data_IF_833147551193
#
_entry.id   IF_833147551193
#
_cell.length_a   1.000
_cell.length_b   1.000
_cell.length_c   1.000
_cell.angle_alpha   90.00
_cell.angle_beta   90.00
_cell.angle_gamma   90.00
#
_symmetry.space_group_name_H-M   'P 1'
#
loop_
_entity.id
_entity.type
_entity.pdbx_description
1 polymer ?
#
# COMPACT_ATOMS: atom_id res chain seq x y z
N UNK A 1 17.17 37.68 41.69
CA UNK A 1 17.13 35.93 40.99
C UNK A 1 17.57 36.16 39.38
N UNK A 2 18.26 36.00 39.10
CA UNK A 2 18.27 35.50 36.97
C UNK A 2 17.95 34.63 36.55
N UNK A 3 17.18 34.52 36.13
CA UNK A 3 16.08 33.53 34.42
C UNK A 3 17.10 33.74 33.70
N UNK A 4 17.73 32.36 33.36
CA UNK A 4 18.32 32.08 32.34
C UNK A 4 16.75 31.48 31.91
N UNK A 5 16.66 31.75 30.21
CA UNK A 5 16.35 31.41 29.22
C UNK A 5 17.27 30.30 28.70
N UNK A 6 17.09 28.92 28.81
CA UNK A 6 17.35 27.59 27.75
C UNK A 6 16.58 27.64 26.70
N UNK A 7 17.44 28.56 25.52
CA UNK A 7 16.67 27.76 24.38
C UNK A 7 17.60 26.42 23.64
N UNK A 8 16.69 25.87 23.60
CA UNK A 8 16.92 24.32 22.90
C UNK A 8 16.83 24.37 21.23
N UNK A 9 17.58 24.73 20.85
CA UNK A 9 18.19 24.94 19.32
C UNK A 9 17.95 22.72 18.85
N UNK A 10 17.02 22.76 18.11
CA UNK A 10 16.60 21.31 17.66
C UNK A 10 17.51 21.66 16.14
N UNK A 11 18.35 20.67 15.61
CA UNK A 11 18.81 20.52 14.75
C UNK A 11 17.85 20.14 13.75
N UNK A 12 17.03 20.88 12.72
CA UNK A 12 16.19 19.84 11.10
C UNK A 12 17.36 19.34 10.69
N UNK A 13 17.60 18.10 10.49
CA UNK A 13 17.98 17.27 9.30
C UNK A 13 17.59 17.50 7.94
N UNK A 14 17.92 18.42 7.29
CA UNK A 14 17.46 18.44 5.86
C UNK A 14 17.85 16.66 5.53
N UNK A 15 16.38 16.38 5.49
CA UNK A 15 16.18 14.79 4.86
C UNK A 15 16.45 15.19 3.07
N UNK A 16 17.54 15.31 2.44
CA UNK A 16 16.99 15.18 0.84
C UNK A 16 17.14 14.12 0.53
N UNK A 17 15.86 13.89 0.11
CA UNK A 17 15.59 12.47 -1.19
C UNK A 17 15.92 12.97 -2.31
N UNK A 18 17.36 12.25 -2.10
CA UNK A 18 18.42 12.01 -3.52
C UNK A 18 17.80 10.53 -4.45
N UNK A 19 16.52 11.09 -5.61
CA UNK A 19 16.29 10.02 -6.09
C UNK A 19 17.74 9.71 -7.48
N UNK A 20 18.53 8.45 -6.75
CA UNK A 20 19.10 7.80 -7.81
C UNK A 20 18.71 7.20 -8.67
N UNK A 21 18.28 7.43 -9.62
CA UNK A 21 17.83 6.06 -10.15
C UNK A 21 18.84 5.00 -10.80
N UNK A 22 18.62 3.85 -10.92
CA UNK A 22 19.79 2.07 -10.59
C UNK A 22 18.64 2.00 -12.29
N UNK A 23 19.41 1.41 -13.01
CA UNK A 23 19.21 0.77 -14.10
C UNK A 23 18.39 -0.20 -14.50
N UNK A 24 17.66 -0.21 -15.69
CA UNK A 24 16.71 -1.49 -16.10
C UNK A 24 17.34 -2.78 -16.64
N UNK A 25 17.55 -3.81 -15.68
CA UNK A 25 17.75 -5.24 -16.33
C UNK A 25 16.66 -6.05 -16.85
N UNK A 26 16.98 -6.18 -18.26
CA UNK A 26 15.19 -7.00 -18.59
C UNK A 26 15.58 -8.62 -18.06
N UNK A 27 15.05 -9.07 -17.27
CA UNK A 27 14.81 -10.50 -17.43
C UNK A 27 14.08 -11.38 -18.38
N UNK A 28 14.89 -12.25 -19.61
CA UNK A 28 14.58 -12.61 -20.50
C UNK A 28 13.81 -14.68 -19.96
N UNK A 29 12.80 -14.71 -20.22
CA UNK A 29 11.90 -16.00 -20.42
C UNK A 29 12.53 -17.26 -20.09
N UNK A 30 12.37 -18.16 -20.08
CA UNK A 30 12.12 -20.01 -20.20
C UNK A 30 13.01 -20.61 -19.19
N UNK A 31 12.17 -21.87 -18.26
CA UNK A 31 12.07 -23.03 -18.66
C UNK A 31 11.19 -23.66 -18.14
N UNK A 32 10.56 -24.93 -18.63
CA UNK A 32 9.45 -25.93 -18.72
C UNK A 32 9.17 -26.77 -17.77
N UNK A 33 8.57 -27.22 -16.88
CA UNK A 33 8.59 -28.50 -16.97
C UNK A 33 7.81 -29.69 -17.35
N UNK A 34 8.54 -31.24 -17.32
CA UNK A 34 8.15 -32.11 -18.05
C UNK A 34 6.56 -32.68 -17.54
N UNK A 35 5.70 -33.58 -17.97
CA UNK A 35 4.63 -33.71 -17.20
C UNK A 35 4.91 -35.69 -17.22
N UNK A 36 4.75 -36.27 -16.26
CA UNK A 36 4.32 -37.49 -16.02
C UNK A 36 3.14 -37.99 -16.33
N UNK A 37 2.53 -38.95 -16.38
CA UNK A 37 1.35 -39.65 -16.83
C UNK A 37 1.07 -40.44 -15.94
N UNK A 38 1.02 -41.17 -15.19
CA UNK A 38 0.52 -42.44 -14.69
C UNK A 38 -1.05 -42.58 -14.39
N UNK A 39 -2.10 -43.78 -14.03
CA UNK A 39 -2.11 -44.59 -14.86
C UNK A 39 -3.74 -44.98 -13.55
N UNK A 40 -5.02 -45.05 -13.41
CA UNK A 40 -6.68 -46.10 -13.92
C UNK A 40 -6.07 -46.68 -11.96
N UNK A 41 -7.48 -46.48 -11.71
CA UNK A 41 -7.75 -47.60 -10.96
C UNK A 41 -9.00 -47.23 -10.46
N UNK A 42 -10.23 -47.36 -10.50
CA UNK A 42 -11.48 -47.47 -9.96
C UNK A 42 -11.49 -49.28 -9.62
N UNK A 43 -12.01 -49.84 -8.38
CA UNK A 43 -13.59 -49.63 -7.83
C UNK A 43 -13.52 -48.83 -6.44
N UNK A 44 -14.70 -48.85 -6.20
CA UNK A 44 -16.06 -49.54 -5.67
C UNK A 44 -17.15 -49.01 -4.73
N UNK A 45 -18.64 -48.98 -5.33
CA UNK A 45 -19.50 -48.08 -4.83
C UNK A 45 -19.46 -49.10 -3.36
N UNK A 46 -19.93 -48.76 -2.27
CA UNK A 46 -20.54 -48.29 -1.10
C UNK A 46 -21.10 -47.43 -0.71
N UNK A 47 -22.20 -47.48 -0.30
CA UNK A 47 -23.34 -46.82 0.25
C UNK A 47 -23.14 -45.54 1.30
N UNK A 48 -22.86 -44.47 1.23
CA UNK A 48 -22.72 -43.62 2.55
C UNK A 48 -23.88 -42.87 2.68
N UNK A 49 -24.30 -42.55 3.75
CA UNK A 49 -25.65 -41.92 4.14
C UNK A 49 -25.39 -40.39 3.77
N UNK A 50 -26.69 -39.78 3.66
CA UNK A 50 -26.64 -38.57 3.06
C UNK A 50 -26.69 -37.21 4.26
N UNK A 51 -25.42 -37.49 4.71
CA UNK A 51 -25.29 -36.49 5.68
C UNK A 51 -24.87 -34.84 4.51
N UNK A 52 -26.32 -33.96 4.31
CA UNK A 52 -26.29 -32.42 3.77
C UNK A 52 -25.16 -31.84 3.96
N UNK A 53 -24.02 -32.05 3.69
CA UNK A 53 -23.08 -31.21 3.43
C UNK A 53 -23.38 -29.74 2.54
N UNK A 54 -23.53 -28.78 3.40
CA UNK A 54 -23.64 -27.44 2.69
C UNK A 54 -22.03 -27.45 2.00
N UNK A 55 -22.31 -27.68 1.34
CA UNK A 55 -20.85 -27.02 0.37
C UNK A 55 -20.64 -25.75 0.11
N UNK A 56 -19.99 -25.16 1.18
CA UNK A 56 -19.18 -23.87 1.53
C UNK A 56 -18.67 -23.39 -0.13
N UNK A 57 -18.89 -22.66 -0.49
CA UNK A 57 -18.88 -21.95 -1.83
C UNK A 57 -17.75 -21.41 -1.47
N UNK A 58 -16.36 -21.82 -1.55
CA UNK A 58 -15.43 -21.44 -1.85
C UNK A 58 -15.36 -20.37 -2.64
N UNK A 59 -15.56 -18.87 -1.89
CA UNK A 59 -15.04 -17.71 -2.83
C UNK A 59 -13.94 -17.61 -3.18
N UNK A 60 -13.43 -17.44 -4.65
CA UNK A 60 -11.70 -17.13 -4.72
C UNK A 60 -11.40 -15.78 -3.81
N UNK A 61 -12.47 -14.87 -3.15
CA UNK A 61 -11.62 -14.11 -2.53
C UNK A 61 -11.90 -14.31 -0.98
N UNK A 62 -10.70 -14.25 -0.25
CA UNK A 62 -10.99 -13.83 1.35
C UNK A 62 -11.37 -12.62 1.39
N UNK A 63 -12.66 -12.61 2.85
CA UNK A 63 -12.18 -11.28 3.07
C UNK A 63 -11.31 -11.11 4.85
N UNK A 64 -10.97 -9.56 4.08
CA UNK A 64 -9.84 -8.82 5.23
C UNK A 64 -10.89 -7.72 5.74
N UNK A 65 -10.66 -7.79 7.45
CA UNK A 65 -10.73 -6.73 8.78
C UNK A 65 -9.85 -5.88 8.98
N UNK A 66 -10.08 -4.74 8.75
CA UNK A 66 -9.24 -3.57 9.12
C UNK A 66 -10.12 -2.42 10.11
N UNK A 67 -8.96 -2.34 11.21
CA UNK A 67 -9.47 -1.30 12.03
C UNK A 67 -8.68 -0.43 12.89
N UNK A 68 -8.66 0.89 13.24
CA UNK A 68 -8.22 1.53 14.09
C UNK A 68 -8.66 2.26 14.76
N UNK A 69 -8.14 2.98 15.93
CA UNK A 69 -8.87 4.14 16.63
C UNK A 69 -9.67 5.35 15.97
N UNK A 70 -9.49 5.48 14.52
CA UNK A 70 -9.87 6.36 13.41
C UNK A 70 -11.28 6.11 13.00
N UNK A 71 -10.76 4.57 12.07
CA UNK A 71 -11.89 3.87 11.45
C UNK A 71 -11.71 2.66 11.32
N UNK A 72 -12.67 1.51 10.96
CA UNK A 72 -13.00 0.47 10.87
C UNK A 72 -13.28 0.17 9.50
N UNK A 73 -13.49 -0.99 8.42
CA UNK A 73 -13.71 -1.09 7.69
C UNK A 73 -13.10 -3.11 6.91
N UNK A 74 -14.30 -3.61 5.98
CA UNK A 74 -13.76 -4.64 5.11
C UNK A 74 -13.44 -4.13 3.91
N UNK A 75 -12.75 -5.73 3.16
CA UNK A 75 -12.85 -5.54 2.02
C UNK A 75 -12.94 -7.30 1.23
N UNK A 76 -12.97 -7.46 0.01
CA UNK A 76 -12.40 -8.69 -0.18
C UNK A 76 -11.28 -8.89 -1.36
N UNK A 77 -10.47 -9.78 -1.75
CA UNK A 77 -9.16 -9.72 -2.04
C UNK A 77 -8.79 -11.12 -2.15
N UNK A 78 -8.57 -11.86 -3.69
CA UNK A 78 -8.34 -13.23 -3.93
C UNK A 78 -6.66 -13.58 -2.87
N UNK A 79 -7.65 -15.03 -2.48
CA UNK A 79 -7.37 -15.87 -1.52
C UNK A 79 -5.37 -16.03 -1.77
N UNK A 80 -4.78 -15.51 -3.21
CA UNK A 80 -3.16 -16.00 -3.29
C UNK A 80 -2.76 -14.47 -3.09
N UNK A 81 -3.65 -13.52 -2.85
CA UNK A 81 -2.79 -12.19 -2.55
C UNK A 81 -2.24 -11.82 -0.94
N UNK A 82 -1.09 -11.34 -1.08
CA UNK A 82 -0.64 -10.81 0.19
C UNK A 82 -1.49 -9.76 0.77
N UNK A 83 -1.60 -9.98 2.08
CA UNK A 83 -2.06 -8.92 3.20
C UNK A 83 -1.05 -8.73 4.30
N UNK A 84 -0.80 -6.88 4.23
CA UNK A 84 -0.09 -6.98 4.94
C UNK A 84 -1.19 -5.68 6.35
N UNK A 85 -0.98 -5.95 7.34
CA UNK A 85 -1.56 -5.24 8.18
C UNK A 85 -0.75 -4.80 9.34
N UNK A 86 -0.59 -2.95 9.49
CA UNK A 86 0.52 -2.59 10.30
C UNK A 86 0.25 -1.53 10.85
N UNK A 87 -1.00 -0.39 10.69
CA UNK A 87 -1.70 0.01 11.39
C UNK A 87 -3.19 -0.55 11.76
N UNK A 88 -3.82 -1.46 11.51
CA UNK A 88 -4.95 -2.10 11.92
C UNK A 88 -5.31 -3.00 12.88
N UNK A 89 -4.53 -1.93 13.82
CA UNK A 89 -5.23 -2.65 15.39
C UNK A 89 -5.25 -1.54 16.61
N UNK A 90 -5.99 -2.05 17.37
CA UNK A 90 -6.37 -0.65 18.51
C UNK A 90 -5.26 -0.49 19.45
N UNK A 91 -4.56 -1.57 19.61
CA UNK A 91 -3.30 -1.91 20.46
C UNK A 91 -2.08 -1.14 19.62
N UNK A 92 -1.44 -0.37 21.00
CA UNK A 92 -0.58 0.36 20.72
C UNK A 92 0.84 -1.07 20.47
N UNK A 93 1.36 -0.21 19.19
CA UNK A 93 2.50 -0.92 18.69
C UNK A 93 3.90 -0.64 19.43
N UNK A 94 4.68 -1.52 19.98
CA UNK A 94 5.80 -1.43 20.72
C UNK A 94 7.21 -0.52 19.61
N UNK A 95 7.91 0.16 20.61
CA UNK A 95 9.22 0.08 19.79
C UNK A 95 9.95 -0.38 19.12
N UNK A 96 10.03 -1.83 19.82
CA UNK A 96 10.69 -2.49 19.31
C UNK A 96 10.07 -3.39 18.26
N UNK A 97 9.14 -3.40 17.82
CA UNK A 97 7.99 -3.86 16.78
C UNK A 97 7.97 -3.08 15.49
N UNK A 98 8.24 -1.65 15.93
CA UNK A 98 8.24 -0.70 14.78
C UNK A 98 10.06 -0.76 14.32
N UNK A 99 10.73 -1.07 15.25
CA UNK A 99 12.77 -0.73 15.17
C UNK A 99 12.37 -2.78 14.24
N UNK A 100 11.78 -3.50 14.27
CA UNK A 100 11.64 -4.47 13.73
C UNK A 100 11.39 -4.50 12.63
N UNK A 101 9.84 -4.17 11.89
CA UNK A 101 9.37 -3.48 10.60
C UNK A 101 10.75 -2.58 9.73
N UNK A 102 10.65 -1.39 10.53
CA UNK A 102 11.58 -0.83 9.75
C UNK A 102 13.18 -1.34 9.31
N UNK A 103 13.83 -2.40 10.06
CA UNK A 103 14.56 -2.83 10.03
C UNK A 103 14.13 -4.35 8.59
N UNK A 104 13.33 -4.45 8.23
CA UNK A 104 13.03 -5.23 6.86
C UNK A 104 13.72 -5.40 6.22
N UNK A 105 14.41 -6.18 5.29
CA UNK A 105 14.76 -6.59 3.86
C UNK A 105 14.49 -7.94 3.25
N UNK A 106 13.47 -7.76 2.53
CA UNK A 106 13.21 -9.34 1.20
C UNK A 106 14.11 -9.56 0.43
N UNK A 107 15.44 -8.76 0.53
CA UNK A 107 15.79 -9.17 -0.80
C UNK A 107 17.76 -10.46 -0.22
N UNK A 108 16.93 -11.33 -0.17
CA UNK A 108 17.70 -12.33 0.83
C UNK A 108 19.44 -12.46 0.39
N UNK A 109 19.72 -12.33 -1.38
CA UNK A 109 20.76 -13.11 -1.94
C UNK A 109 22.20 -11.48 -1.98
N UNK A 110 22.21 -10.47 -0.86
CA UNK A 110 23.32 -9.91 -0.78
C UNK A 110 23.71 -9.75 0.78
N UNK A 111 24.86 -9.72 0.44
CA UNK A 111 25.64 -9.88 1.69
C UNK A 111 25.72 -9.55 3.11
N UNK A 112 25.35 -10.17 4.33
CA UNK A 112 24.86 -9.95 5.43
C UNK A 112 25.31 -8.55 5.89
N UNK A 113 26.17 -7.76 5.48
CA UNK A 113 26.48 -6.38 6.42
C UNK A 113 26.09 -4.99 5.65
N UNK A 114 25.29 -5.44 4.64
CA UNK A 114 25.31 -3.67 4.14
C UNK A 114 23.64 -3.84 3.16
N UNK A 115 22.62 -4.04 4.07
CA UNK A 115 21.24 -4.61 3.80
C UNK A 115 20.56 -3.13 4.14
N UNK A 116 20.48 -2.16 3.03
CA UNK A 116 19.54 -1.16 3.21
C UNK A 116 17.98 -1.82 3.94
N UNK A 117 17.31 -0.99 4.76
CA UNK A 117 15.54 -1.13 4.98
C UNK A 117 14.92 -1.08 4.10
N UNK A 118 14.33 -2.02 3.14
CA UNK A 118 13.19 -1.83 2.40
C UNK A 118 12.08 -0.98 2.66
N UNK A 119 11.93 -0.48 3.54
CA UNK A 119 11.51 0.63 4.11
C UNK A 119 12.06 2.32 4.39
N UNK A 120 13.39 2.41 4.54
CA UNK A 120 13.94 3.44 4.70
C UNK A 120 15.44 3.62 4.38
N UNK A 121 16.12 4.77 3.86
CA UNK A 121 17.31 4.98 3.48
C UNK A 121 18.21 4.62 4.74
N UNK A 122 17.69 3.55 5.57
CA UNK A 122 19.05 3.31 6.58
C UNK A 122 19.21 2.06 6.42
N UNK A 123 20.22 1.84 6.52
CA UNK A 123 20.94 0.43 7.30
C UNK A 123 19.92 -0.84 8.05
N UNK A 124 20.36 -1.33 8.22
CA UNK A 124 19.18 -2.48 9.26
C UNK A 124 19.86 -2.07 10.45
N UNK A 125 21.50 -2.33 10.10
CA UNK A 125 22.59 -2.32 11.49
C UNK A 125 22.32 -0.35 12.46
N UNK A 126 22.01 0.37 11.21
CA UNK A 126 21.42 1.59 11.99
C UNK A 126 20.26 1.71 12.22
N UNK A 127 18.81 1.09 11.62
CA UNK A 127 17.85 1.04 12.66
C UNK A 127 17.96 0.39 13.85
N UNK A 128 18.79 -0.16 14.31
CA UNK A 128 19.07 -0.66 15.32
C UNK A 128 19.43 0.03 16.66
N UNK A 129 20.51 0.76 16.05
CA UNK A 129 21.10 2.22 17.12
C UNK A 129 20.52 3.46 16.88
N UNK A 130 19.01 3.51 16.03
CA UNK A 130 18.65 4.70 17.14
C UNK A 130 18.08 4.89 17.76
N UNK A 131 17.53 6.26 18.15
CA UNK A 131 17.24 6.50 19.87
C UNK A 131 15.38 6.16 19.42
N UNK A 132 14.51 5.52 20.47
CA UNK A 132 13.17 4.77 20.25
C UNK A 132 12.30 6.18 19.55
N UNK A 133 12.85 7.06 20.18
CA UNK A 133 12.12 8.65 19.66
C UNK A 133 12.31 8.82 18.40
N UNK A 134 13.22 8.24 17.74
CA UNK A 134 13.32 8.70 16.14
C UNK A 134 12.88 7.01 15.38
N UNK A 135 12.98 6.05 16.22
CA UNK A 135 12.07 5.03 15.29
C UNK A 135 10.54 5.26 15.77
N UNK A 136 10.22 6.00 16.43
CA UNK A 136 8.63 6.55 16.54
C UNK A 136 8.54 7.87 15.39
N UNK A 137 9.26 8.63 15.37
CA UNK A 137 8.93 9.79 14.27
C UNK A 137 9.23 9.00 13.10
N UNK A 138 10.00 8.17 12.75
CA UNK A 138 10.26 7.36 11.05
C UNK A 138 8.81 6.50 11.10
N UNK A 139 8.76 6.12 11.91
CA UNK A 139 7.94 5.14 11.84
C UNK A 139 6.02 6.14 11.68
N UNK A 140 5.53 7.21 12.39
CA UNK A 140 4.57 8.20 11.85
C UNK A 140 4.81 9.39 11.69
N UNK A 141 5.76 8.93 11.08
CA UNK A 141 6.17 9.97 9.69
C UNK A 141 4.87 10.10 8.62
N UNK A 142 4.49 11.38 9.31
CA UNK A 142 3.08 12.34 7.76
C UNK A 142 3.83 12.81 6.80
N UNK A 143 3.56 12.78 5.63
CA UNK A 143 4.13 13.52 4.79
C UNK A 143 3.22 14.80 4.23
N UNK A 144 2.99 16.26 4.05
CA UNK A 144 2.33 17.08 3.81
C UNK A 144 1.57 16.46 2.20
N UNK A 145 0.66 16.66 2.09
CA UNK A 145 -0.47 15.98 0.86
C UNK A 145 -0.05 14.94 0.65
N UNK A 146 0.64 13.59 1.17
CA UNK A 146 0.94 12.11 0.65
C UNK A 146 0.49 11.43 1.76
N UNK A 147 -0.18 11.95 3.02
CA UNK A 147 -0.84 11.48 3.92
C UNK A 147 0.61 10.28 5.26
N UNK A 148 -0.22 9.36 6.00
CA UNK A 148 1.17 9.09 6.85
C UNK A 148 2.10 7.93 5.81
N UNK A 149 3.25 7.79 6.23
CA UNK A 149 4.42 7.56 5.41
C UNK A 149 4.19 5.92 4.47
N UNK A 150 3.74 5.18 5.88
CA UNK A 150 3.37 4.04 5.73
C UNK A 150 1.70 3.94 5.72
N UNK A 151 1.07 2.64 5.01
CA UNK A 151 -0.17 2.70 4.92
C UNK A 151 -0.45 1.55 5.92
N UNK A 152 -2.09 2.02 6.75
CA UNK A 152 -2.61 1.29 7.39
C UNK A 152 -2.59 -0.71 7.30
N UNK A 153 -2.81 -0.96 6.05
CA UNK A 153 -3.19 -2.02 5.46
C UNK A 153 -2.55 -1.56 3.90
N UNK A 154 -1.87 -2.78 3.44
CA UNK A 154 -1.04 -3.11 2.08
C UNK A 154 -1.83 -4.58 1.30
N UNK A 155 -2.22 -4.85 0.18
CA UNK A 155 -2.57 -6.08 -0.42
C UNK A 155 -1.94 -5.90 -1.59
N UNK A 156 -1.22 -7.17 -2.32
CA UNK A 156 -0.50 -7.12 -3.32
C UNK A 156 -0.69 -8.68 -3.72
N UNK A 157 -1.06 -8.64 -5.50
CA UNK A 157 -0.98 -9.50 -6.51
C UNK A 157 0.36 -10.35 -6.44
N UNK A 158 1.37 -9.87 -5.95
CA UNK A 158 2.68 -10.63 -6.10
C UNK A 158 3.50 -10.60 -4.77
N UNK A 159 4.65 -11.88 -4.68
CA UNK A 159 5.26 -12.24 -3.32
C UNK A 159 5.53 -11.32 -2.42
N UNK A 160 5.54 -9.77 -2.70
CA UNK A 160 5.95 -8.89 -2.01
C UNK A 160 5.52 -7.42 -2.31
N UNK A 161 5.18 -6.87 -1.41
CA UNK A 161 4.77 -5.60 -0.62
C UNK A 161 5.97 -5.00 -0.12
N UNK A 162 5.63 -3.70 -0.86
CA UNK A 162 6.83 -2.32 -1.03
C UNK A 162 6.50 -0.91 -0.79
N UNK A 163 7.43 -0.19 -0.04
CA UNK A 163 7.10 1.29 0.40
C UNK A 163 8.15 1.77 0.12
N UNK A 164 9.39 1.81 -0.74
CA UNK A 164 10.73 2.84 -1.15
C UNK A 164 10.39 2.74 -2.64
N UNK A 165 9.24 2.20 -3.58
CA UNK A 165 9.39 2.12 -4.93
C UNK A 165 7.67 1.56 -5.21
N UNK A 166 7.23 2.19 -6.30
CA UNK A 166 6.29 1.90 -6.86
C UNK A 166 5.87 0.22 -7.13
N UNK A 167 4.82 -0.64 -7.12
CA UNK A 167 4.62 -2.06 -7.03
C UNK A 167 3.62 -1.88 -7.56
N UNK A 168 3.41 -2.84 -9.41
CA UNK A 168 2.49 -2.46 -10.41
C UNK A 168 1.12 -3.14 -9.70
N UNK A 169 1.35 -4.17 -9.15
CA UNK A 169 0.23 -5.29 -8.49
C UNK A 169 0.13 -4.41 -6.79
N UNK A 170 0.18 -3.72 -6.84
CA UNK A 170 -0.06 -3.34 -4.61
C UNK A 170 -1.01 -2.16 -4.50
N UNK A 171 -2.14 -2.29 -4.04
CA UNK A 171 -3.16 -1.30 -3.12
C UNK A 171 -2.23 -0.96 -1.50
N UNK A 172 -2.64 0.09 -1.52
CA UNK A 172 -2.64 0.60 -0.48
C UNK A 172 -3.50 1.63 0.70
N UNK A 173 -3.94 1.25 1.60
CA UNK A 173 -4.95 1.43 2.62
C UNK A 173 -4.77 2.77 3.56
N UNK A 174 -5.09 3.75 3.42
CA UNK A 174 -4.96 4.77 4.43
C UNK A 174 -5.87 5.49 5.04
N UNK A 175 -5.94 5.76 6.43
CA UNK A 175 -7.15 5.96 7.26
C UNK A 175 -6.76 7.77 7.56
N UNK A 176 -7.59 8.37 7.88
CA UNK A 176 -7.25 10.20 7.59
C UNK A 176 -8.72 10.46 8.61
N UNK A 177 -8.00 11.75 9.83
CA UNK A 177 -9.07 12.33 10.10
C UNK A 177 -9.42 14.21 9.22
N UNK A 178 -10.37 14.57 9.16
CA UNK A 178 -10.87 15.27 8.93
C UNK A 178 -11.90 15.09 7.81
N UNK A 179 -12.10 16.04 6.50
CA UNK A 179 -13.06 15.75 5.46
C UNK A 179 -12.40 15.72 4.01
N UNK A 180 -12.76 15.13 3.57
CA UNK A 180 -12.48 14.47 1.63
C UNK A 180 -12.03 15.89 1.25
N UNK A 181 -12.83 16.99 1.08
CA UNK A 181 -12.88 17.85 0.33
C UNK A 181 -11.58 19.12 0.74
N UNK A 182 -11.29 18.86 2.31
CA UNK A 182 -9.97 19.55 2.74
C UNK A 182 -8.52 18.66 2.44
N UNK A 183 -8.80 17.91 2.52
CA UNK A 183 -7.43 16.88 2.49
C UNK A 183 -7.34 16.77 0.47
N UNK A 184 -8.73 16.88 0.15
CA UNK A 184 -8.13 17.18 -1.70
C UNK A 184 -7.84 18.85 -2.20
N UNK A 185 -7.93 19.76 -1.22
CA UNK A 185 -7.62 20.83 -1.62
C UNK A 185 -6.27 21.16 -1.23
N UNK A 186 -5.78 20.48 -0.28
CA UNK A 186 -4.12 20.40 0.21
C UNK A 186 -3.55 19.74 -0.99
N UNK A 187 -4.08 18.68 -1.62
CA UNK A 187 -3.30 17.77 -2.40
C UNK A 187 -3.41 18.67 -3.62
N UNK A 188 -4.09 19.29 -4.22
CA UNK A 188 -4.25 20.10 -5.36
C UNK A 188 -3.14 21.39 -5.00
N UNK A 189 -3.04 21.58 -4.38
CA UNK A 189 -2.11 23.10 -4.00
C UNK A 189 -0.81 22.65 -3.77
N UNK A 190 -0.59 21.16 -3.55
CA UNK A 190 0.94 20.74 -3.57
C UNK A 190 1.26 20.00 -4.59
N UNK A 191 0.61 19.44 -5.14
CA UNK A 191 0.48 19.16 -6.84
C UNK A 191 0.56 20.59 -8.17
N UNK A 192 -0.11 21.49 -7.70
CA UNK A 192 -0.17 22.72 -8.24
C UNK A 192 1.84 23.28 -8.33
N UNK A 193 2.25 23.12 -6.77
CA UNK A 193 3.22 23.51 -6.86
C UNK A 193 4.48 22.56 -6.94
N UNK A 194 4.52 21.74 -6.89
CA UNK A 194 5.28 20.22 -7.67
C UNK A 194 5.30 20.87 -9.60
N UNK A 195 4.04 20.99 -9.93
CA UNK A 195 4.18 21.60 -11.35
C UNK A 195 4.62 22.86 -11.73
N UNK A 196 4.66 23.67 -10.71
CA UNK A 196 5.71 25.02 -10.84
C UNK A 196 6.86 24.56 -10.77
N UNK A 197 7.42 23.99 -10.16
CA UNK A 197 9.00 23.31 -9.88
C UNK A 197 9.42 22.50 -11.02
N UNK A 198 8.39 21.70 -11.42
CA UNK A 198 8.59 20.93 -12.41
C UNK A 198 7.51 20.38 -13.66
N UNK A 199 7.57 20.96 -14.63
CA UNK A 199 6.24 21.28 -15.56
C UNK A 199 5.97 20.55 -16.62
N UNK A 200 7.03 19.39 -16.61
CA UNK A 200 7.34 18.36 -16.75
C UNK A 200 6.71 16.83 -16.74
N UNK A 201 6.23 17.02 -15.28
CA UNK A 201 5.93 15.82 -14.24
C UNK A 201 4.33 15.35 -14.59
N UNK A 202 4.44 14.07 -14.90
CA UNK A 202 3.04 13.81 -15.44
C UNK A 202 2.13 13.50 -14.52
N UNK A 203 2.28 13.90 -13.26
CA UNK A 203 1.03 14.63 -12.28
C UNK A 203 0.67 15.48 -12.15
N UNK A 204 1.00 16.58 -13.33
CA UNK A 204 0.52 17.84 -13.70
C UNK A 204 -0.32 17.66 -14.49
N UNK A 205 -0.95 16.63 -15.21
CA UNK A 205 -2.50 16.54 -15.82
C UNK A 205 -3.12 15.95 -15.50
N UNK A 206 -3.00 15.23 -13.60
CA UNK A 206 -3.48 14.72 -12.70
C UNK A 206 -5.05 14.97 -12.69
N UNK A 207 -6.15 14.17 -13.37
CA UNK A 207 -7.29 14.38 -13.48
C UNK A 207 -8.11 14.13 -12.14
N UNK A 208 -9.31 14.83 -11.88
CA UNK A 208 -9.94 14.38 -10.66
C UNK A 208 -11.49 14.02 -10.79
N UNK A 209 -12.26 13.23 -10.70
CA UNK A 209 -13.34 12.48 -11.39
C UNK A 209 -14.03 12.42 -9.64
N UNK A 210 -15.54 12.70 -10.41
CA UNK A 210 -16.82 11.85 -9.25
C UNK A 210 -17.17 10.82 -9.61
N UNK A 211 -16.98 9.36 -8.63
CA UNK A 211 -17.87 8.24 -9.45
C UNK A 211 -18.69 7.87 -7.97
N UNK A 212 -19.46 6.97 -8.24
CA UNK A 212 -20.05 6.23 -6.77
C UNK A 212 -19.64 4.63 -7.37
N UNK A 213 -19.55 4.39 -5.74
CA UNK A 213 -19.08 2.92 -5.88
C UNK A 213 -19.87 2.60 -4.52
N UNK A 214 -20.79 1.19 -4.56
CA UNK A 214 -21.87 0.85 -3.95
C UNK A 214 -22.51 2.04 -3.06
N UNK A 215 -23.30 2.29 -3.84
CA UNK A 215 -23.95 3.98 -3.24
C UNK A 215 -23.18 5.04 -2.61
N UNK A 216 -21.32 4.62 -2.41
CA UNK A 216 -20.68 5.64 -1.85
C UNK A 216 -20.41 6.79 -2.73
N UNK A 217 -20.45 8.10 -2.73
CA UNK A 217 -19.53 9.15 -3.46
C UNK A 217 -17.84 9.23 -2.69
N UNK A 218 -17.19 8.89 -4.17
CA UNK A 218 -16.01 8.40 -4.22
C UNK A 218 -15.29 9.80 -5.33
N UNK A 219 -14.99 10.11 -4.62
CA UNK A 219 -13.54 11.19 -5.69
C UNK A 219 -12.23 10.65 -6.02
N UNK A 220 -11.96 10.49 -7.43
CA UNK A 220 -10.91 9.86 -7.70
C UNK A 220 -9.58 11.05 -8.23
N UNK A 221 -8.44 10.57 -7.64
CA UNK A 221 -7.32 11.41 -8.03
C UNK A 221 -6.62 10.18 -8.80
N UNK A 222 -6.72 10.59 -10.40
CA UNK A 222 -6.16 9.75 -11.25
C UNK A 222 -5.20 10.47 -12.47
N UNK A 223 -3.77 9.72 -11.98
CA UNK A 223 -2.79 10.20 -13.01
C UNK A 223 -2.95 9.92 -14.38
N UNK A 224 -2.19 10.24 -15.21
CA UNK A 224 -2.67 9.99 -16.57
C UNK A 224 -2.17 9.11 -17.22
N UNK A 225 -2.64 7.65 -18.17
CA UNK A 225 -1.85 7.05 -18.82
C UNK A 225 -2.03 7.00 -20.22
N UNK A 226 -1.06 6.81 -20.56
CA UNK A 226 -1.13 6.41 -22.12
C UNK A 226 -0.91 4.99 -22.31
N UNK A 227 -2.11 3.63 -22.63
CA UNK A 227 -2.15 3.05 -22.98
C UNK A 227 -1.33 2.01 -23.89
N UNK A 228 -1.04 2.98 -24.72
CA UNK A 228 0.23 2.53 -25.96
C UNK A 228 1.73 2.80 -25.72
N UNK A 229 1.74 2.86 -23.60
CA UNK A 229 3.00 2.77 -23.64
C UNK A 229 3.22 1.74 -22.71
N UNK A 230 4.52 1.13 -21.98
CA UNK A 230 4.47 0.31 -21.20
C UNK A 230 4.49 0.94 -19.64
N UNK A 231 4.60 0.43 -18.89
CA UNK A 231 3.75 1.25 -16.98
C UNK A 231 5.49 1.33 -16.42
N UNK A 232 5.82 2.71 -16.84
CA UNK A 232 6.92 3.14 -15.69
C UNK A 232 6.80 4.11 -14.62
N UNK A 233 7.68 4.52 -13.83
CA UNK A 233 7.61 5.58 -12.80
C UNK A 233 6.77 6.81 -13.54
N UNK A 234 6.99 7.44 -14.73
CA UNK A 234 6.48 8.46 -15.66
C UNK A 234 5.15 7.99 -15.99
N UNK A 235 4.87 6.73 -16.45
CA UNK A 235 3.22 6.36 -16.97
C UNK A 235 2.73 5.44 -16.20
N UNK A 236 3.13 5.55 -14.69
CA UNK A 236 2.16 4.55 -13.74
C UNK A 236 0.28 4.22 -13.83
N UNK A 237 -0.31 5.11 -14.12
CA UNK A 237 -1.87 4.91 -14.11
C UNK A 237 -2.08 4.67 -12.56
N UNK A 238 -1.38 5.34 -11.99
CA UNK A 238 -1.65 5.44 -10.31
C UNK A 238 -2.95 6.11 -10.39
N UNK A 239 -3.92 5.97 -9.55
CA UNK A 239 -5.45 5.96 -9.03
C UNK A 239 -5.76 5.98 -7.48
N UNK A 240 -6.01 7.04 -7.25
CA UNK A 240 -6.13 6.91 -5.79
C UNK A 240 -8.07 7.21 -5.65
N UNK A 241 -8.72 6.61 -4.49
CA UNK A 241 -9.92 6.70 -4.10
C UNK A 241 -9.86 7.24 -2.82
N UNK A 242 -10.84 8.44 -2.86
CA UNK A 242 -11.10 9.28 -1.45
C UNK A 242 -12.71 9.08 -1.01
N UNK A 243 -12.58 8.07 -0.33
CA UNK A 243 -14.29 7.43 0.57
C UNK A 243 -14.39 8.10 2.07
N UNK A 244 -15.19 8.93 1.88
CA UNK A 244 -16.19 9.81 3.44
C UNK A 244 -16.44 8.73 4.23
N UNK A 245 -16.26 8.44 5.08
CA UNK A 245 -16.79 7.69 6.35
C UNK A 245 -18.05 8.13 6.54
N UNK A 246 -19.32 7.40 6.83
CA UNK A 246 -20.40 7.77 7.28
C UNK A 246 -20.63 8.80 8.26
N UNK A 247 -19.63 9.18 9.02
CA UNK A 247 -19.54 10.34 10.38
C UNK A 247 -18.58 11.19 9.43
N UNK A 248 -18.26 11.81 8.41
CA UNK A 248 -17.61 12.52 7.20
C UNK A 248 -16.52 13.85 7.92
N UNK A 249 -16.24 12.94 8.94
CA UNK A 249 -14.94 13.10 9.91
C UNK A 249 -13.56 12.54 10.08
N UNK A 250 -14.18 11.93 9.00
CA UNK A 250 -12.67 10.30 8.77
C UNK A 250 -12.68 10.02 7.30
N UNK A 251 -12.08 9.21 7.12
CA UNK A 251 -11.95 9.12 5.08
C UNK A 251 -10.91 8.31 5.25
N UNK A 252 -11.18 7.81 4.26
CA UNK A 252 -10.44 6.23 4.00
C UNK A 252 -9.46 6.49 2.28
N UNK A 253 -8.22 6.62 1.96
CA UNK A 253 -7.81 6.46 0.83
C UNK A 253 -7.49 4.80 0.76
N UNK A 254 -8.10 4.40 -0.72
CA UNK A 254 -7.16 3.34 -1.65
C UNK A 254 -6.23 3.99 -2.56
N UNK A 255 -5.39 3.20 -2.86
CA UNK A 255 -4.21 3.85 -3.62
C UNK A 255 -4.14 3.15 -4.48
N UNK A 256 -4.33 2.65 -5.78
CA UNK A 256 -3.71 1.90 -6.57
C UNK A 256 -2.66 2.52 -6.55
N UNK A 257 -1.12 1.82 -6.76
CA UNK A 257 0.13 2.28 -7.29
C UNK A 257 0.04 2.92 -8.54
N UNK A 258 -0.08 1.36 -9.20
CA UNK A 258 -0.01 1.42 -11.26
C UNK A 258 -1.17 0.45 -11.66
N UNK A 259 -1.59 0.99 -12.88
CA UNK A 259 -2.46 -0.35 -13.51
C UNK A 259 -1.82 -1.67 -13.54
N UNK A 260 -2.58 -2.68 -13.15
CA UNK A 260 -1.91 -3.87 -13.63
C UNK A 260 -2.16 -4.78 -14.74
N UNK A 261 -2.23 -5.66 -14.71
CA UNK A 261 -3.22 -6.64 -15.95
C UNK A 261 -5.00 -6.80 -15.70
N UNK A 262 -4.99 -7.14 -16.61
CA UNK A 262 -6.61 -7.23 -16.94
C UNK A 262 -7.61 -8.30 -15.79
N UNK A 263 -6.54 -9.43 -15.09
CA UNK A 263 -6.75 -9.61 -13.90
C UNK A 263 -6.91 -9.04 -12.68
N UNK A 264 -5.47 -8.32 -12.39
CA UNK A 264 -5.54 -7.48 -11.05
C UNK A 264 -6.56 -6.24 -11.21
N UNK A 265 -6.72 -5.71 -12.42
CA UNK A 265 -7.61 -4.54 -12.52
C UNK A 265 -9.55 -5.13 -12.42
N UNK A 266 -9.33 -6.59 -12.57
CA UNK A 266 -10.87 -6.89 -12.54
C UNK A 266 -11.02 -7.10 -10.89
N UNK A 267 -9.97 -7.90 -9.79
CA UNK A 267 -10.02 -8.10 -8.92
C UNK A 267 -9.73 -6.24 -7.95
N UNK A 268 -9.11 -5.84 -8.32
CA UNK A 268 -9.07 -4.20 -8.16
C UNK A 268 -10.68 -3.54 -7.95
N UNK A 269 -11.46 -3.90 -9.36
CA UNK A 269 -12.66 -3.40 -9.50
C UNK A 269 -13.87 -4.20 -8.27
N UNK A 270 -13.57 -5.72 -8.15
CA UNK A 270 -14.40 -6.96 -7.15
C UNK A 270 -13.36 -6.08 -5.48
N UNK A 271 -12.54 -5.43 -5.12
CA UNK A 271 -12.21 -4.97 -3.97
C UNK A 271 -12.32 -3.82 -3.70
N UNK A 272 -12.97 -2.54 -4.66
CA UNK A 272 -13.65 -1.62 -4.55
C UNK A 272 -15.28 -1.80 -4.19
N UNK A 273 -15.64 -2.81 -4.93
CA UNK A 273 -17.06 -3.93 -4.33
C UNK A 273 -16.54 -4.32 -3.07
N UNK A 274 -17.40 -5.05 -2.33
CA UNK A 274 -17.40 -5.54 -0.99
C UNK A 274 -16.83 -4.48 0.04
N UNK A 275 -16.42 -3.34 -0.83
CA UNK A 275 -15.58 -2.62 0.68
C UNK A 275 -16.48 -1.92 1.18
N UNK A 276 -16.23 -2.03 2.76
CA UNK A 276 -17.54 -1.89 3.11
C UNK A 276 -16.96 -0.76 4.50
N UNK A 277 -17.59 0.15 5.51
CA UNK A 277 -17.10 0.76 6.41
C UNK A 277 -17.90 0.01 7.74
N UNK A 278 -17.10 -0.56 8.82
CA UNK A 278 -18.10 -1.54 9.78
C UNK A 278 -18.51 -0.31 11.08
#
# INVERSE_FOLDING_TARGET
>A
MKKSKIIFFLPLGLIFFVITGCDNKKYLNNESLPSEIESVSTPTIESVESKSQQQEILTPYKREQISNEILAFSFEVPEAWLVEKRHASEQEISVEQMRAFLATSYVSEKSESQKNSDYTDYTVEQIQKLPDEQIKSIYFLKIPGYGPAFPMASVSAVEKISYIDWNAKQIDFYSEKGTVENYIEERKNILKKECTENPQSSTCETIWEEETIQSMKVIVEKTPFAEEKEITKENTGEQRYYFSSPDQNTFLVVKKQARGDNEFEQDFSHLLSALQFE
#
